data_IF_460305187577
#
_entry.id   IF_460305187577
#
_cell.length_a   1.000
_cell.length_b   1.000
_cell.length_c   1.000
_cell.angle_alpha   90.00
_cell.angle_beta   90.00
_cell.angle_gamma   90.00
#
_symmetry.space_group_name_H-M   'P 1'
#
loop_
_entity.id
_entity.type
_entity.pdbx_description
1 polymer ?
#
# COMPACT_ATOMS: atom_id res chain seq x y z
N UNK A 1 1.23 -6.72 9.04
CA UNK A 1 0.65 -6.79 10.28
C UNK A 1 -0.67 -7.78 9.73
N UNK A 2 -1.70 -8.10 8.68
CA UNK A 2 -2.23 -8.72 8.57
C UNK A 2 -2.48 -10.12 9.38
N UNK A 3 -1.17 -11.25 9.03
CA UNK A 3 -1.07 -12.21 9.94
C UNK A 3 -1.30 -12.19 11.14
N UNK A 4 -0.39 -10.92 11.69
CA UNK A 4 -0.69 -10.40 13.40
C UNK A 4 -2.03 -10.20 13.75
N UNK A 5 -2.76 -9.47 13.26
CA UNK A 5 -3.75 -8.86 13.48
C UNK A 5 -4.95 -9.75 13.13
N UNK A 6 -4.49 -10.87 12.71
CA UNK A 6 -5.54 -11.55 11.87
C UNK A 6 -6.72 -10.60 10.90
N UNK A 7 -5.91 -9.76 10.34
CA UNK A 7 -7.47 -8.30 9.70
C UNK A 7 -6.64 -8.34 8.58
N UNK A 8 -7.02 -8.47 7.24
CA UNK A 8 -7.02 -8.48 5.57
C UNK A 8 -6.53 -7.08 5.28
N UNK A 9 -7.56 -6.13 5.77
CA UNK A 9 -6.96 -4.73 5.83
C UNK A 9 -5.49 -4.06 6.70
N UNK A 10 -5.03 -4.91 7.54
CA UNK A 10 -4.20 -4.10 8.27
C UNK A 10 -2.57 -4.41 7.37
N UNK A 11 -3.42 -3.82 6.73
CA UNK A 11 -1.97 -2.96 5.46
C UNK A 11 -0.93 -2.00 6.06
N UNK A 12 0.04 -1.64 5.72
CA UNK A 12 0.83 -1.03 6.07
C UNK A 12 0.60 0.65 5.84
N UNK A 13 -0.17 1.30 5.14
CA UNK A 13 -0.94 2.19 5.00
C UNK A 13 -2.10 2.55 5.85
N UNK A 14 -3.16 0.84 5.89
CA UNK A 14 -4.26 1.51 6.61
C UNK A 14 -3.47 1.62 8.49
N UNK A 15 -2.72 0.89 8.61
CA UNK A 15 -2.26 1.01 9.78
C UNK A 15 -1.66 2.63 10.29
N UNK A 16 -1.30 2.98 9.37
CA UNK A 16 -0.09 3.94 9.55
C UNK A 16 -1.59 5.33 9.30
N UNK A 17 -2.54 5.47 8.40
CA UNK A 17 -3.41 6.18 8.53
C UNK A 17 -4.43 6.11 9.61
N UNK A 18 -4.76 4.58 10.32
CA UNK A 18 -5.07 4.44 11.43
C UNK A 18 -4.43 5.18 12.71
N UNK A 19 -3.59 4.92 12.74
CA UNK A 19 -2.75 5.47 13.64
C UNK A 19 -2.25 6.79 14.20
N UNK A 20 -1.79 7.18 12.51
CA UNK A 20 -2.30 8.98 12.59
C UNK A 20 -3.31 9.53 13.36
N UNK A 21 -4.90 9.26 12.60
CA UNK A 21 -6.29 9.81 12.50
C UNK A 21 -6.02 9.31 14.84
N UNK A 22 -6.14 8.11 15.10
CA UNK A 22 -5.92 8.48 16.41
C UNK A 22 -4.93 9.27 17.13
N UNK A 23 -3.87 9.93 16.37
CA UNK A 23 -2.90 10.74 17.60
C UNK A 23 -3.11 11.86 17.38
N UNK A 24 -3.72 11.91 16.17
CA UNK A 24 -4.00 13.43 15.90
C UNK A 24 -5.54 14.04 16.07
N UNK A 25 -6.58 12.74 16.40
CA UNK A 25 -7.66 12.72 17.03
C UNK A 25 -8.80 13.80 16.25
N UNK A 26 -8.17 13.21 14.89
CA UNK A 26 -8.52 13.61 13.49
C UNK A 26 -8.80 12.66 12.49
N UNK A 27 -10.10 12.71 11.63
CA UNK A 27 -9.98 11.72 10.64
C UNK A 27 -9.22 12.18 8.99
N UNK A 28 -9.30 13.58 9.30
CA UNK A 28 -8.63 13.96 7.84
C UNK A 28 -7.63 14.78 8.20
N UNK A 29 -6.32 13.93 7.15
CA UNK A 29 -4.67 14.28 7.73
C UNK A 29 -4.34 14.91 6.06
N UNK A 30 -5.19 16.28 5.94
CA UNK A 30 -4.72 17.27 5.07
C UNK A 30 -3.58 17.42 4.82
N UNK A 31 -2.97 18.02 6.01
CA UNK A 31 -1.67 18.42 6.26
C UNK A 31 -0.73 17.17 6.79
N UNK A 32 -1.00 16.45 6.29
CA UNK A 32 0.30 15.03 6.24
C UNK A 32 0.31 14.68 4.84
N UNK A 33 1.68 13.95 4.87
CA UNK A 33 1.77 13.40 3.52
C UNK A 33 2.45 11.83 4.04
N UNK A 34 1.96 10.96 3.06
CA UNK A 34 2.21 9.05 3.32
C UNK A 34 3.55 8.90 2.21
N UNK A 35 4.45 7.84 2.85
CA UNK A 35 5.46 7.47 2.37
C UNK A 35 5.31 5.74 2.37
N UNK A 36 5.22 5.37 1.21
CA UNK A 36 4.76 4.06 1.18
C UNK A 36 6.42 2.94 0.63
N UNK A 37 6.96 1.91 0.98
CA UNK A 37 7.81 1.20 0.44
C UNK A 37 7.64 0.44 -0.93
N UNK A 38 5.81 -0.05 -0.90
CA UNK A 38 5.49 -0.04 -2.59
C UNK A 38 3.99 0.36 -3.13
N UNK A 39 4.00 0.67 -4.40
CA UNK A 39 3.02 1.27 -4.78
C UNK A 39 1.51 0.70 -4.35
N UNK A 40 0.60 1.63 -3.56
CA UNK A 40 -0.59 0.87 -2.37
C UNK A 40 -1.42 0.56 -3.32
N UNK A 41 -1.84 -0.48 -2.85
CA UNK A 41 -3.19 -1.38 -3.58
C UNK A 41 -4.52 -0.55 -3.35
N UNK A 42 -5.17 -1.20 -4.60
CA UNK A 42 -6.52 -0.08 -4.59
C UNK A 42 -7.08 0.01 -3.49
N UNK A 43 -7.35 -0.91 -2.07
CA UNK A 43 -8.06 -0.73 -0.73
C UNK A 43 -6.86 0.95 0.19
N UNK A 44 -5.65 0.63 -0.04
CA UNK A 44 -5.27 1.50 0.74
C UNK A 44 -5.00 3.13 -0.21
N UNK A 45 -4.98 2.70 -1.29
CA UNK A 45 -5.52 3.86 -1.97
C UNK A 45 -6.37 4.81 -1.97
N UNK A 46 -7.73 4.49 -1.94
CA UNK A 46 -9.11 4.76 -1.43
C UNK A 46 -8.55 5.38 -0.06
N UNK A 47 -8.30 4.22 1.06
CA UNK A 47 -8.17 4.71 1.89
C UNK A 47 -7.06 6.20 2.52
N UNK A 48 -6.52 6.44 1.48
CA UNK A 48 -5.27 7.51 1.38
C UNK A 48 -5.98 8.90 1.01
N UNK A 49 -7.22 8.89 -0.19
CA UNK A 49 -8.08 9.71 -0.55
C UNK A 49 -9.35 9.77 0.65
N UNK A 50 -9.71 9.04 1.03
CA UNK A 50 -10.54 9.09 2.17
C UNK A 50 -10.17 10.06 2.91
N UNK A 51 -8.66 9.94 4.01
CA UNK A 51 -8.33 10.79 4.78
C UNK A 51 -7.70 12.05 4.28
N UNK A 52 -8.09 12.66 3.05
CA UNK A 52 -7.50 13.77 2.55
C UNK A 52 -6.25 14.47 2.56
N UNK A 53 -5.45 13.12 2.50
CA UNK A 53 -3.50 12.94 2.73
C UNK A 53 -4.03 13.69 0.92
N UNK A 54 -2.66 14.62 0.74
CA UNK A 54 -2.34 15.47 -0.17
C UNK A 54 -1.04 14.82 -1.03
N UNK A 55 -0.72 14.30 -0.35
CA UNK A 55 0.83 14.00 -1.12
C UNK A 55 0.88 12.01 -0.73
N UNK A 56 1.60 11.08 -1.63
CA UNK A 56 1.80 9.74 -1.91
C UNK A 56 2.91 10.00 -2.26
N UNK A 57 4.02 9.09 -1.51
CA UNK A 57 5.21 9.03 -2.50
C UNK A 57 5.26 7.66 -2.26
N UNK A 58 5.78 6.56 -3.10
CA UNK A 58 6.30 4.85 -3.16
C UNK A 58 7.64 4.82 -3.62
N UNK A 59 8.19 3.92 -3.14
CA UNK A 59 9.44 3.09 -3.60
C UNK A 59 9.37 2.24 -5.04
N UNK A 60 8.88 0.62 -4.42
CA UNK A 60 8.48 0.02 -5.74
C UNK A 60 7.00 -0.18 -5.94
N UNK A 61 7.14 -0.66 -7.81
CA UNK A 61 5.84 -0.21 -8.22
C UNK A 61 4.94 -1.92 -7.75
N UNK A 62 3.56 -1.56 -8.40
CA UNK A 62 3.14 -2.96 -7.97
C UNK A 62 3.37 -3.79 -8.43
N UNK A 63 3.99 -4.20 -9.76
CA UNK A 63 4.60 -5.12 -10.41
C UNK A 63 5.72 -6.29 -9.54
N UNK A 64 6.33 -5.11 -9.03
CA UNK A 64 6.95 -5.70 -7.81
C UNK A 64 6.61 -7.08 -6.65
N UNK A 65 5.76 -6.60 -6.23
CA UNK A 65 4.05 -7.57 -5.78
C UNK A 65 4.05 -8.12 -6.07
N UNK A 66 3.35 -8.15 -7.43
CA UNK A 66 3.26 -9.30 -8.55
C UNK A 66 4.17 -10.03 -8.55
N UNK A 67 5.35 -9.86 -8.74
CA UNK A 67 6.03 -10.88 -9.09
C UNK A 67 7.03 -11.37 -8.11
N UNK A 68 6.70 -11.29 -6.76
CA UNK A 68 6.71 -12.30 -5.66
C UNK A 68 5.70 -13.02 -5.11
N UNK A 69 4.71 -12.93 -6.15
CA UNK A 69 3.54 -14.12 -5.69
C UNK A 69 2.26 -13.58 -5.36
N UNK A 70 2.14 -11.51 -5.08
CA UNK A 70 1.37 -11.13 -4.80
C UNK A 70 0.07 -11.30 -5.90
N UNK A 71 -1.05 -11.06 -6.04
CA UNK A 71 -2.55 -10.99 -6.49
C UNK A 71 -2.11 -9.91 -7.52
N UNK A 72 -2.38 -9.92 -8.77
CA UNK A 72 -2.32 -9.55 -10.11
C UNK A 72 -3.32 -7.99 -9.82
N UNK A 73 -4.65 -8.69 -9.03
CA UNK A 73 -5.45 -7.38 -8.54
C UNK A 73 -5.37 -6.33 -8.14
N UNK A 74 -4.00 -6.38 -7.92
CA UNK A 74 -3.32 -4.84 -7.11
C UNK A 74 -2.71 -4.02 -8.32
N UNK A 75 -2.16 -4.44 -9.58
CA UNK A 75 -2.30 -3.43 -10.48
C UNK A 75 -2.83 -3.67 -11.68
N UNK A 76 -3.65 -4.75 -12.11
CA UNK A 76 -5.08 -4.80 -12.45
C UNK A 76 -5.83 -4.13 -12.61
N UNK A 77 -6.50 -3.73 -11.18
CA UNK A 77 -7.75 -2.44 -11.00
C UNK A 77 -7.28 -1.07 -11.13
N UNK A 78 -6.24 -0.73 -11.18
CA UNK A 78 -6.15 0.93 -11.62
C UNK A 78 -5.93 0.90 -12.92
N UNK A 79 -5.48 0.02 -13.61
CA UNK A 79 -5.25 -0.62 -14.95
C UNK A 79 -6.28 0.36 -16.01
N UNK A 80 -6.27 1.36 -16.80
CA UNK A 80 -7.21 1.76 -17.57
C UNK A 80 -8.35 2.44 -16.94
N UNK A 81 -8.76 2.20 -15.65
CA UNK A 81 -9.95 2.92 -14.70
C UNK A 81 -9.53 4.55 -14.49
N UNK A 82 -9.23 5.25 -14.92
CA UNK A 82 -8.32 7.09 -14.93
C UNK A 82 -8.77 7.43 -13.71
N UNK A 83 -8.34 5.74 -12.39
CA UNK A 83 -8.75 6.35 -11.21
C UNK A 83 -7.51 6.83 -10.46
N UNK A 84 -6.80 7.12 -10.88
CA UNK A 84 -5.41 8.15 -10.60
C UNK A 84 -5.85 9.70 -11.09
N UNK A 85 -6.31 10.06 -11.94
CA UNK A 85 -6.95 11.01 -12.50
C UNK A 85 -7.99 11.70 -11.34
N UNK A 86 -8.38 10.89 -11.27
CA UNK A 86 -9.90 11.50 -10.58
C UNK A 86 -9.41 11.60 -8.54
N UNK A 87 -8.00 11.00 -8.16
CA UNK A 87 -7.42 11.23 -7.04
C UNK A 87 -7.35 13.42 -7.05
N UNK A 88 -7.30 13.52 -6.19
CA UNK A 88 -7.00 14.81 -5.85
C UNK A 88 -5.46 14.91 -4.88
N UNK A 89 -4.74 14.14 -5.34
CA UNK A 89 -3.63 13.52 -4.37
C UNK A 89 -2.43 13.44 -5.72
N UNK A 90 -1.39 14.31 -4.78
CA UNK A 90 -0.05 14.38 -5.46
C UNK A 90 0.72 12.87 -4.85
N UNK A 91 0.97 12.39 -6.47
CA UNK A 91 1.76 10.96 -6.20
C UNK A 91 3.19 10.86 -7.14
N UNK A 92 3.90 10.67 -6.35
CA UNK A 92 5.61 10.77 -6.75
C UNK A 92 6.15 9.18 -6.42
N UNK A 93 6.87 8.37 -7.60
CA UNK A 93 8.14 7.56 -7.16
C UNK A 93 8.73 7.99 -6.75
N UNK A 94 9.46 7.54 -5.70
CA UNK A 94 10.78 8.33 -4.98
C UNK A 94 11.88 7.90 -6.16
N UNK A 95 12.95 8.32 -6.11
CA UNK A 95 14.26 8.28 -6.51
C UNK A 95 15.39 7.60 -6.58
N UNK A 96 16.38 7.42 -7.41
CA UNK A 96 17.66 7.36 -6.59
C UNK A 96 17.38 5.67 -5.93
N UNK A 97 18.47 5.52 -5.18
CA UNK A 97 18.62 4.53 -4.28
C UNK A 97 17.53 3.93 -3.72
N UNK A 98 16.35 4.91 -3.09
CA UNK A 98 15.79 4.46 -2.53
C UNK A 98 14.24 3.75 -3.27
N UNK A 99 14.42 3.84 -4.14
CA UNK A 99 13.53 2.98 -5.10
C UNK A 99 14.15 2.08 -5.34
N UNK A 100 15.40 1.48 -5.85
CA UNK A 100 16.13 0.37 -5.72
C UNK A 100 16.25 -0.52 -4.63
N UNK A 101 16.44 0.48 -3.55
CA UNK A 101 16.59 -0.60 -1.85
C UNK A 101 14.91 -0.75 -1.50
N UNK A 102 14.19 -0.64 -1.90
CA UNK A 102 12.83 -0.99 -2.21
C UNK A 102 12.35 -2.24 -3.16
N UNK A 103 13.01 -2.66 -4.35
CA UNK A 103 12.78 -3.11 -4.92
C UNK A 103 13.31 -4.60 -4.78
N UNK A 104 14.89 -4.51 -4.40
CA UNK A 104 15.44 -5.16 -3.29
C UNK A 104 14.85 -6.09 -2.60
N UNK A 105 14.04 -5.38 -1.54
CA UNK A 105 13.55 -5.99 -0.59
C UNK A 105 12.28 -6.92 -0.60
N UNK A 106 11.76 -6.51 -1.75
CA UNK A 106 10.43 -7.40 -2.60
C UNK A 106 11.60 -8.70 -3.28
N UNK A 107 12.75 -8.86 -3.82
CA UNK A 107 13.46 -9.53 -4.25
C UNK A 107 13.90 -10.73 -3.18
N UNK A 108 14.56 -10.29 -2.49
CA UNK A 108 14.98 -10.52 -1.21
C UNK A 108 13.87 -11.05 0.00
N UNK A 109 12.68 -11.20 -0.30
CA UNK A 109 11.93 -11.89 0.12
C UNK A 109 11.24 -12.64 -0.12
N UNK A 110 11.20 -13.07 -1.38
CA UNK A 110 10.14 -14.14 -2.18
C UNK A 110 10.32 -15.38 -1.45
N UNK A 111 10.94 -15.58 -0.70
CA UNK A 111 11.16 -17.06 -0.74
C UNK A 111 10.09 -17.09 0.84
N UNK A 112 9.92 -15.66 1.44
CA UNK A 112 9.79 -15.93 3.03
C UNK A 112 8.08 -16.06 2.69
N UNK A 113 7.20 -15.83 1.64
CA UNK A 113 5.91 -15.76 1.79
C UNK A 113 5.20 -17.43 1.17
N UNK A 114 5.33 -18.71 1.96
CA UNK A 114 4.65 -19.33 1.88
C UNK A 114 3.28 -19.46 2.54
N UNK A 115 2.08 -19.13 2.11
CA UNK A 115 0.91 -19.22 3.03
C UNK A 115 0.58 -20.57 3.33
N UNK A 116 0.02 -20.95 4.35
CA UNK A 116 -0.11 -22.26 4.71
C UNK A 116 -1.76 -22.04 5.03
N UNK A 117 -2.16 -22.84 3.49
CA UNK A 117 -4.03 -22.93 3.48
C UNK A 117 -4.75 -23.91 4.52
N UNK A 118 -4.80 -23.29 6.22
CA UNK A 118 -6.19 -24.03 6.44
C UNK A 118 -7.57 -23.51 6.28
N UNK A 119 -8.11 -24.63 5.64
CA UNK A 119 -9.00 -24.66 5.46
C UNK A 119 -10.19 -25.00 6.50
N UNK A 120 -10.84 -24.02 7.26
CA UNK A 120 -11.31 -24.44 8.29
C UNK A 120 -12.66 -23.28 8.15
N UNK A 121 -13.76 -23.64 7.58
CA UNK A 121 -15.01 -23.96 6.62
C UNK A 121 -15.93 -23.32 8.34
N UNK A 122 -15.76 -21.92 8.25
CA UNK A 122 -16.64 -21.09 9.44
C UNK A 122 -18.56 -21.46 8.86
#
# INVERSE_FOLDING_TARGET
>A
MVLRNTDPSAHAEITAIREACLKLNQVQLSDCEIYCSCEPCPMCLTAIHFSNIKKLVYGARAEAAVAVGFDSIIADALSNTGFYEKLNLEIKKADGSVAEMAEQVFENTKDKFKIRTQVSIV
#
